data_IF_594438128249
#
_entry.id   IF_594438128249
#
_cell.length_a   1.000
_cell.length_b   1.000
_cell.length_c   1.000
_cell.angle_alpha   90.00
_cell.angle_beta   90.00
_cell.angle_gamma   90.00
#
_symmetry.space_group_name_H-M   'P 1'
#
loop_
_entity.id
_entity.type
_entity.pdbx_description
1 polymer ?
#
# COMPACT_ATOMS: atom_id res chain seq x y z
N UNK A 1 -32.18 -23.89 9.88
CA UNK A 1 -31.26 -24.16 8.88
C UNK A 1 -30.52 -23.03 8.27
N UNK A 2 -31.09 -22.09 7.77
CA UNK A 2 -30.14 -20.99 6.89
C UNK A 2 -29.73 -19.83 7.62
N UNK A 3 -29.82 -20.18 9.29
CA UNK A 3 -29.18 -18.74 10.44
C UNK A 3 -28.24 -19.57 10.33
N UNK A 4 -28.04 -21.51 10.41
CA UNK A 4 -26.86 -21.86 10.88
C UNK A 4 -25.66 -21.85 9.97
N UNK A 5 -26.34 -21.91 8.50
CA UNK A 5 -25.30 -21.72 7.27
C UNK A 5 -24.10 -20.39 7.41
N UNK A 6 -24.95 -19.20 7.97
CA UNK A 6 -24.33 -17.94 7.92
C UNK A 6 -23.18 -18.15 8.68
N UNK A 7 -23.21 -18.68 9.67
CA UNK A 7 -22.43 -18.59 10.72
C UNK A 7 -21.17 -19.31 10.51
N UNK A 8 -21.27 -20.91 9.59
CA UNK A 8 -19.96 -21.06 9.24
C UNK A 8 -19.26 -20.50 7.75
N UNK A 9 -19.92 -19.32 7.13
CA UNK A 9 -19.80 -19.19 5.75
C UNK A 9 -18.46 -18.38 6.41
N UNK A 10 -17.24 -18.97 5.31
CA UNK A 10 -16.00 -18.05 5.53
C UNK A 10 -16.06 -16.38 4.65
N UNK A 11 -15.47 -15.48 5.32
CA UNK A 11 -15.73 -14.36 4.88
C UNK A 11 -14.57 -14.82 3.03
N UNK A 12 -14.99 -13.60 2.12
CA UNK A 12 -14.32 -13.97 0.74
C UNK A 12 -13.13 -13.50 0.70
N UNK A 13 -11.90 -13.79 0.51
CA UNK A 13 -10.59 -13.43 0.31
C UNK A 13 -9.60 -14.39 -0.87
N UNK A 14 -9.36 -13.42 -1.18
CA UNK A 14 -8.63 -13.78 -2.82
C UNK A 14 -7.27 -13.41 -2.57
N UNK A 15 -6.43 -14.51 -2.64
CA UNK A 15 -4.87 -14.50 -2.65
C UNK A 15 -4.55 -14.83 -3.86
N UNK A 16 -3.88 -14.24 -4.95
CA UNK A 16 -3.18 -14.78 -6.47
C UNK A 16 -1.98 -14.67 -6.21
N UNK A 17 -1.37 -15.96 -6.61
CA UNK A 17 -0.38 -16.23 -6.75
C UNK A 17 0.44 -16.30 -8.09
N UNK A 18 1.61 -15.80 -8.41
CA UNK A 18 1.77 -15.65 -9.95
C UNK A 18 3.26 -15.78 -9.99
N UNK A 19 3.83 -16.26 -11.06
CA UNK A 19 5.49 -16.33 -10.86
C UNK A 19 5.83 -15.92 -12.42
N UNK A 20 6.76 -14.86 -12.02
CA UNK A 20 7.41 -14.03 -13.31
C UNK A 20 8.79 -13.83 -13.18
N UNK A 21 9.55 -13.11 -14.02
CA UNK A 21 11.22 -12.90 -14.13
C UNK A 21 11.35 -11.47 -14.18
N UNK A 22 12.23 -10.94 -13.72
CA UNK A 22 12.25 -9.29 -13.74
C UNK A 22 12.73 -8.83 -15.08
N UNK A 23 13.76 -9.70 -15.45
CA UNK A 23 14.42 -9.81 -17.29
C UNK A 23 13.07 -9.46 -18.04
N UNK A 24 11.97 -10.22 -17.87
CA UNK A 24 11.20 -10.58 -19.32
C UNK A 24 10.52 -9.50 -19.34
N UNK A 25 10.55 -8.94 -20.75
CA UNK A 25 10.09 -7.67 -21.21
C UNK A 25 8.46 -7.26 -21.17
N UNK A 26 7.60 -8.30 -20.98
CA UNK A 26 6.23 -8.40 -20.70
C UNK A 26 6.31 -8.34 -19.38
N UNK A 27 7.04 -8.32 -18.22
CA UNK A 27 6.96 -8.64 -17.02
C UNK A 27 6.21 -7.22 -16.35
N UNK A 28 5.47 -7.30 -15.01
CA UNK A 28 4.83 -6.12 -14.92
C UNK A 28 5.09 -5.68 -13.54
N UNK A 29 5.89 -6.27 -12.83
CA UNK A 29 6.26 -6.07 -11.46
C UNK A 29 6.58 -4.12 -11.18
N UNK A 30 6.92 -3.50 -12.17
CA UNK A 30 7.19 -1.89 -11.49
C UNK A 30 5.72 -1.80 -11.94
N UNK A 31 5.21 -1.84 -13.05
CA UNK A 31 3.69 -0.90 -12.87
C UNK A 31 2.76 -1.35 -11.82
N UNK A 32 3.06 -2.33 -11.43
CA UNK A 32 2.15 -2.88 -10.20
C UNK A 32 2.49 -2.33 -8.72
N UNK A 33 3.65 -1.99 -8.66
CA UNK A 33 4.24 -0.88 -7.66
C UNK A 33 4.07 0.24 -7.93
N UNK A 34 4.08 1.11 -9.24
CA UNK A 34 4.24 2.07 -9.02
C UNK A 34 2.61 2.64 -9.09
N UNK A 35 1.45 1.48 -9.65
CA UNK A 35 -0.08 1.74 -9.33
C UNK A 35 -0.67 1.72 -8.31
N UNK A 36 0.25 0.97 -7.27
CA UNK A 36 -0.19 0.81 -5.87
C UNK A 36 0.17 2.19 -4.47
N UNK A 37 -0.94 3.07 -5.37
CA UNK A 37 -0.48 4.73 -4.48
C UNK A 37 -0.25 4.84 -2.69
N UNK A 38 -1.19 3.85 -2.58
CA UNK A 38 -1.21 4.29 -0.97
C UNK A 38 -0.57 3.25 -0.23
N UNK A 39 1.01 3.32 0.50
CA UNK A 39 1.37 2.16 1.31
C UNK A 39 1.74 3.08 2.87
N UNK A 40 1.67 1.78 3.94
CA UNK A 40 1.82 2.20 4.99
C UNK A 40 3.04 1.32 5.95
N UNK A 41 2.77 0.31 5.54
CA UNK A 41 4.03 -0.56 5.85
C UNK A 41 4.64 -1.23 4.45
N UNK A 42 6.42 -1.36 4.74
CA UNK A 42 6.94 -2.17 4.03
C UNK A 42 8.08 -2.62 4.45
N UNK A 43 8.14 -4.25 4.16
CA UNK A 43 8.90 -5.12 5.28
C UNK A 43 10.04 -5.81 4.21
N UNK A 44 10.85 -6.28 4.54
CA UNK A 44 12.06 -7.34 3.74
C UNK A 44 12.17 -8.00 4.37
N UNK A 45 12.63 -9.33 4.28
CA UNK A 45 13.47 -10.43 5.02
C UNK A 45 14.65 -10.83 4.09
N UNK A 46 15.72 -11.31 4.08
CA UNK A 46 17.09 -11.08 3.82
C UNK A 46 17.13 -12.60 4.73
N UNK A 47 17.70 -14.01 4.81
CA UNK A 47 17.83 -15.14 5.36
C UNK A 47 19.75 -14.97 4.92
N UNK A 48 20.32 -15.81 6.17
CA UNK A 48 21.50 -15.49 5.97
C UNK A 48 22.40 -14.57 5.51
N UNK A 49 21.43 -13.30 6.33
CA UNK A 49 22.56 -12.03 6.68
C UNK A 49 22.21 -11.59 7.74
N UNK A 50 23.22 -11.01 8.56
CA UNK A 50 24.26 -10.39 9.59
C UNK A 50 23.92 -9.07 9.37
N UNK A 51 24.48 -8.31 8.42
CA UNK A 51 24.95 -7.19 8.27
C UNK A 51 24.25 -6.41 7.20
N UNK A 52 23.36 -5.56 6.97
CA UNK A 52 22.64 -4.92 5.83
C UNK A 52 23.38 -4.07 5.18
N UNK A 53 23.20 -4.18 3.86
CA UNK A 53 25.01 -3.01 3.04
C UNK A 53 24.35 -1.64 3.51
N UNK A 54 25.74 -1.12 3.40
CA UNK A 54 25.16 0.57 3.07
C UNK A 54 24.09 0.63 2.30
N UNK A 55 24.21 0.80 0.67
CA UNK A 55 23.11 0.98 -0.30
C UNK A 55 21.90 0.99 0.82
N UNK A 56 21.73 -0.56 0.97
CA UNK A 56 19.82 -0.83 1.22
C UNK A 56 19.71 0.06 2.79
N UNK A 57 20.47 -0.02 3.73
CA UNK A 57 20.66 1.06 5.11
C UNK A 57 20.21 2.63 4.38
N UNK A 58 20.87 3.09 3.65
CA UNK A 58 21.00 4.66 2.96
C UNK A 58 19.64 4.77 2.25
N UNK A 59 19.10 3.36 1.56
CA UNK A 59 17.67 3.73 1.19
C UNK A 59 16.55 3.51 1.45
N UNK A 60 16.90 2.80 3.14
CA UNK A 60 15.59 2.80 3.92
C UNK A 60 15.66 4.11 4.45
N UNK A 61 16.61 4.27 5.12
CA UNK A 61 16.23 5.74 5.71
C UNK A 61 15.96 6.90 4.75
N UNK A 62 16.29 6.69 3.71
CA UNK A 62 15.62 8.02 2.06
C UNK A 62 14.09 7.45 1.94
N UNK A 63 13.13 6.79 2.85
CA UNK A 63 11.91 6.91 2.58
C UNK A 63 11.12 7.75 3.00
N UNK A 64 11.40 8.53 3.48
CA UNK A 64 10.53 10.23 4.03
C UNK A 64 10.80 11.40 3.17
N UNK A 65 10.83 12.39 3.69
CA UNK A 65 9.61 12.83 4.46
C UNK A 65 8.34 12.53 3.96
N UNK A 66 7.27 12.43 5.13
CA UNK A 66 5.92 12.60 4.58
C UNK A 66 5.33 13.68 5.27
N UNK A 67 4.39 14.29 5.15
CA UNK A 67 3.98 15.60 5.73
C UNK A 67 2.49 15.52 6.49
N UNK A 68 1.72 15.93 7.37
CA UNK A 68 0.58 16.04 8.27
C UNK A 68 0.14 17.05 8.38
N UNK A 69 -1.09 17.96 8.16
CA UNK A 69 -1.98 18.44 7.88
C UNK A 69 -3.15 18.48 8.60
N UNK A 70 -3.61 19.36 9.96
CA UNK A 70 -4.77 19.35 10.96
C UNK A 70 -5.87 19.95 10.06
N UNK A 71 -7.05 19.66 9.92
CA UNK A 71 -8.14 20.41 9.11
C UNK A 71 -8.01 21.08 8.33
N UNK A 72 -7.18 20.69 7.16
CA UNK A 72 -7.00 22.00 5.66
C UNK A 72 -8.17 21.63 5.30
N UNK A 73 -8.84 22.42 4.83
CA UNK A 73 -10.28 22.51 3.84
C UNK A 73 -9.87 21.97 2.27
N UNK A 74 -10.68 21.62 1.64
CA UNK A 74 -10.68 20.56 0.63
C UNK A 74 -10.62 21.43 -0.69
N UNK A 75 -10.96 22.73 -0.38
CA UNK A 75 -10.96 23.85 -1.85
C UNK A 75 -9.77 24.09 -2.25
N UNK A 76 -8.93 24.05 -0.85
CA UNK A 76 -6.97 24.53 -0.86
C UNK A 76 -6.45 23.51 -1.79
N UNK A 77 -7.03 22.03 -2.22
CA UNK A 77 -6.59 21.02 -2.70
C UNK A 77 -6.53 21.35 -4.87
N UNK A 78 -7.30 22.00 -4.46
CA UNK A 78 -8.12 22.38 -6.09
C UNK A 78 -7.65 24.12 -6.15
N UNK A 79 -6.89 24.37 -5.50
CA UNK A 79 -6.44 25.74 -6.02
C UNK A 79 -5.47 25.79 -7.37
N UNK A 80 -5.79 26.73 -8.29
CA UNK A 80 -4.38 26.90 -9.33
C UNK A 80 -3.51 27.14 -8.94
N UNK A 81 -2.69 27.35 -7.76
CA UNK A 81 -1.62 27.85 -7.17
C UNK A 81 -1.17 25.82 -6.66
N UNK A 82 -1.59 25.58 -5.80
CA UNK A 82 -1.46 23.97 -5.64
C UNK A 82 -1.51 23.40 -6.76
N UNK A 83 -2.65 23.29 -7.98
CA UNK A 83 -2.12 22.24 -9.29
C UNK A 83 -1.02 22.87 -10.25
N UNK A 84 -0.72 24.40 -10.09
CA UNK A 84 0.62 24.27 -11.31
C UNK A 84 2.39 23.65 -10.11
N UNK A 85 2.11 23.98 -8.64
CA UNK A 85 2.84 24.03 -8.08
C UNK A 85 3.18 22.52 -7.77
N UNK A 86 2.29 21.64 -6.94
CA UNK A 86 2.54 20.32 -6.96
C UNK A 86 2.09 18.67 -8.21
N UNK A 87 0.84 18.89 -8.48
CA UNK A 87 0.46 17.97 -9.68
C UNK A 87 1.02 18.19 -10.85
N UNK A 88 1.03 18.94 -11.51
CA UNK A 88 1.70 19.49 -12.46
C UNK A 88 3.16 19.17 -12.55
N UNK A 89 3.84 19.39 -11.99
CA UNK A 89 5.22 19.49 -11.67
C UNK A 89 5.87 18.32 -10.76
N UNK A 90 5.15 17.32 -10.71
CA UNK A 90 5.63 15.61 -9.90
C UNK A 90 4.09 15.09 -9.48
N UNK A 91 4.51 13.94 -8.96
CA UNK A 91 3.28 12.97 -8.41
C UNK A 91 3.29 13.62 -6.83
N UNK A 92 1.76 14.69 -6.93
CA UNK A 92 1.09 14.06 -5.47
C UNK A 92 -0.16 13.52 -4.98
N UNK A 93 0.37 12.91 -3.67
CA UNK A 93 -0.43 12.56 -2.67
C UNK A 93 -0.84 12.84 -1.42
N UNK A 94 -2.28 12.75 -1.19
CA UNK A 94 -3.17 12.92 -0.12
C UNK A 94 -3.68 12.00 0.22
N UNK A 95 -4.21 11.51 1.35
CA UNK A 95 -4.61 10.75 2.07
C UNK A 95 -5.35 11.14 3.13
N UNK A 96 -6.76 11.32 3.44
CA UNK A 96 -7.59 11.55 5.21
C UNK A 96 -6.76 10.36 6.09
N UNK A 97 -6.43 11.27 7.18
CA UNK A 97 -6.01 10.86 8.27
C UNK A 97 -7.33 10.00 9.46
N UNK A 98 -7.02 8.97 10.08
CA UNK A 98 -8.41 8.46 10.85
C UNK A 98 -9.61 8.98 10.23
N UNK A 99 -10.04 8.60 9.24
CA UNK A 99 -11.00 8.57 8.82
C UNK A 99 -11.70 6.93 7.85
N UNK A 100 -12.80 6.41 8.48
CA UNK A 100 -12.80 5.19 8.53
C UNK A 100 -14.18 5.31 7.10
N UNK A 101 -13.51 4.22 6.38
CA UNK A 101 -13.95 4.51 4.82
C UNK A 101 -15.53 4.01 4.72
N UNK A 102 -15.54 2.99 5.86
CA UNK A 102 -17.42 2.91 5.84
C UNK A 102 -18.25 4.01 6.18
N UNK A 103 -17.29 4.27 7.44
CA UNK A 103 -18.05 5.66 8.32
C UNK A 103 -17.77 6.58 7.99
N UNK A 104 -17.21 7.07 7.81
CA UNK A 104 -16.85 8.44 7.44
C UNK A 104 -16.50 9.06 5.98
N UNK A 105 -16.52 10.18 5.87
CA UNK A 105 -15.94 11.15 4.24
C UNK A 105 -14.66 10.69 3.99
N UNK A 106 -14.07 9.99 3.35
CA UNK A 106 -12.67 10.03 3.40
C UNK A 106 -12.45 10.28 1.26
N UNK A 107 -10.94 11.29 1.43
CA UNK A 107 -10.50 11.64 0.37
C UNK A 107 -8.72 11.77 -0.19
N UNK A 108 -8.72 11.23 -0.90
CA UNK A 108 -7.51 10.65 -1.85
C UNK A 108 -7.14 11.88 -3.05
N UNK A 109 -5.71 12.20 -2.69
CA UNK A 109 -5.31 12.80 -4.23
C UNK A 109 -4.04 11.48 -4.92
N UNK A 110 -4.29 11.24 -6.42
CA UNK A 110 -3.70 9.90 -7.27
C UNK A 110 -2.73 11.06 -7.49
N UNK A 111 -0.90 9.86 -7.99
CA UNK A 111 -0.14 11.05 -8.75
C UNK A 111 -1.00 11.26 -9.96
N UNK A 112 -2.11 10.87 -10.89
CA UNK A 112 -2.36 11.52 -12.06
C UNK A 112 -3.35 13.01 -11.75
N UNK A 113 -3.29 13.26 -10.56
CA UNK A 113 -3.75 14.51 -10.94
C UNK A 113 -5.59 14.36 -10.71
N UNK A 114 -5.94 13.42 -10.26
CA UNK A 114 -7.53 12.86 -9.94
C UNK A 114 -7.61 12.90 -8.29
N UNK A 115 -8.83 13.66 -7.67
CA UNK A 115 -8.97 13.69 -6.23
C UNK A 115 -10.43 13.11 -6.71
N UNK A 116 -10.09 11.72 -5.52
CA UNK A 116 -11.34 11.04 -5.09
C UNK A 116 -11.69 11.21 -3.55
N UNK A 117 -13.28 11.17 -3.77
CA UNK A 117 -13.80 11.60 -2.83
C UNK A 117 -14.94 10.53 -2.79
N UNK A 118 -14.77 9.72 -1.01
CA UNK A 118 -15.72 8.21 -1.01
C UNK A 118 -16.49 9.43 0.29
N UNK A 119 -17.86 9.80 -0.13
CA UNK A 119 -19.07 10.50 0.78
C UNK A 119 -19.81 9.54 1.22
N UNK A 120 -20.45 9.83 2.23
CA UNK A 120 -21.74 9.33 2.99
C UNK A 120 -23.07 10.12 2.03
N UNK A 121 -23.78 9.94 2.37
CA UNK A 121 -25.42 9.78 1.64
C UNK A 121 -25.36 11.66 1.16
N UNK A 122 -25.80 12.02 2.80
CA UNK A 122 -26.15 13.31 3.54
C UNK A 122 -25.22 14.29 2.40
N UNK A 123 -23.49 14.09 2.56
CA UNK A 123 -22.29 15.16 2.32
C UNK A 123 -22.55 14.81 0.69
N UNK A 124 -23.06 13.59 0.07
CA UNK A 124 -22.89 13.49 -1.55
C UNK A 124 -24.33 14.79 -1.91
N UNK A 125 -25.47 14.42 -1.36
CA UNK A 125 -26.28 14.97 -1.58
C UNK A 125 -26.12 16.99 -1.36
N UNK A 126 -25.86 16.88 -0.40
CA UNK A 126 -25.24 18.51 -0.04
C UNK A 126 -24.36 19.05 -0.29
N UNK A 127 -23.14 18.20 -0.98
CA UNK A 127 -21.79 19.15 -1.89
C UNK A 127 -22.43 19.11 -3.42
N UNK A 128 -24.07 17.94 -3.80
CA UNK A 128 -24.19 18.50 -5.44
C UNK A 128 -23.28 18.16 -6.24
N UNK A 129 -21.86 17.55 -6.44
CA UNK A 129 -21.19 17.11 -6.86
C UNK A 129 -21.42 16.03 -7.96
N UNK A 130 -21.24 15.70 -8.98
CA UNK A 130 -21.41 14.40 -10.06
C UNK A 130 -20.80 13.17 -9.70
N UNK A 131 -20.99 12.31 -8.88
CA UNK A 131 -20.34 11.17 -8.53
C UNK A 131 -21.43 9.74 -9.20
N UNK A 132 -20.80 8.64 -8.60
CA UNK A 132 -21.48 7.51 -8.53
C UNK A 132 -22.01 6.66 -6.97
N UNK A 133 -22.89 5.58 -7.16
CA UNK A 133 -22.77 5.02 -5.72
C UNK A 133 -21.86 4.32 -5.60
N UNK A 134 -21.33 4.07 -4.80
CA UNK A 134 -20.02 2.61 -4.54
C UNK A 134 -20.58 1.34 -4.64
N UNK A 135 -19.55 0.34 -5.18
CA UNK A 135 -19.64 -0.38 -5.75
C UNK A 135 -19.66 -1.34 -4.60
N UNK A 136 -19.76 -1.29 -3.40
CA UNK A 136 -19.64 -2.04 -2.01
C UNK A 136 -20.78 -1.20 -1.19
N UNK A 137 -22.25 -0.88 -2.13
CA UNK A 137 -23.42 -0.48 -1.22
C UNK A 137 -24.03 -1.51 -1.29
N UNK A 138 -24.15 -2.01 -0.14
CA UNK A 138 -25.45 -2.70 -0.38
C UNK A 138 -26.94 -2.91 -0.85
N UNK A 139 -28.27 -3.42 -0.15
CA UNK A 139 -29.50 -2.46 -0.87
C UNK A 139 -29.80 -1.85 -0.71
N UNK A 140 -29.20 -0.54 0.02
CA UNK A 140 -29.39 0.51 0.51
C UNK A 140 -27.92 1.44 -0.13
N UNK A 141 -28.05 2.59 -1.25
CA UNK A 141 -26.98 3.20 -1.63
C UNK A 141 -26.66 4.23 -0.42
N UNK A 142 -25.28 3.52 0.87
CA UNK A 142 -25.38 4.91 1.71
C UNK A 142 -23.98 5.07 1.08
N UNK A 143 -23.01 5.18 0.31
CA UNK A 143 -21.97 5.43 -0.15
C UNK A 143 -21.91 6.17 -1.70
N UNK A 144 -21.15 6.89 -2.32
CA UNK A 144 -20.95 7.79 -3.47
C UNK A 144 -19.75 8.12 -3.13
N UNK A 145 -19.10 7.97 -4.40
CA UNK A 145 -17.81 7.95 -5.47
C UNK A 145 -17.93 9.52 -6.01
N UNK A 146 -17.09 10.39 -5.74
CA UNK A 146 -17.22 11.66 -6.38
C UNK A 146 -15.66 11.74 -6.94
N UNK A 147 -14.91 11.77 -8.67
CA UNK A 147 -13.54 11.96 -9.00
C UNK A 147 -13.65 13.21 -9.89
N UNK A 148 -12.65 13.95 -9.54
CA UNK A 148 -12.23 14.90 -10.04
C UNK A 148 -10.90 15.28 -10.43
N UNK A 149 -11.15 15.22 -11.83
CA UNK A 149 -9.79 15.69 -12.43
C UNK A 149 -9.05 17.22 -12.57
N UNK A 150 -8.31 16.76 -11.50
CA UNK A 150 -7.69 18.06 -11.41
C UNK A 150 -7.00 19.06 -12.69
N UNK A 151 -6.81 18.14 -13.16
CA UNK A 151 -5.87 18.56 -14.43
C UNK A 151 -6.82 19.27 -15.48
N UNK A 152 -7.87 18.14 -15.79
CA UNK A 152 -8.67 19.05 -16.54
C UNK A 152 -9.56 20.25 -16.37
N UNK A 153 -9.95 20.21 -14.69
CA UNK A 153 -10.32 21.10 -13.90
C UNK A 153 -9.20 22.62 -13.57
N UNK A 154 -7.78 22.51 -14.20
CA UNK A 154 -6.82 23.34 -13.76
C UNK A 154 -7.04 24.09 -15.55
N UNK A 155 -7.15 23.33 -16.17
CA UNK A 155 -7.46 23.89 -18.13
C UNK A 155 -8.29 25.08 -18.17
N UNK A 156 -9.13 25.37 -17.58
CA UNK A 156 -10.08 26.61 -17.70
C UNK A 156 -11.04 27.01 -16.26
N UNK A 157 -10.08 27.57 -15.61
CA UNK A 157 -10.96 28.44 -14.23
C UNK A 157 -12.09 28.93 -14.93
N UNK A 158 -12.48 29.65 -15.64
CA UNK A 158 -13.98 29.93 -16.12
C UNK A 158 -14.77 29.29 -16.35
N UNK A 159 -14.45 27.79 -16.46
CA UNK A 159 -15.76 27.08 -16.96
C UNK A 159 -16.80 26.86 -15.92
N UNK A 160 -17.78 26.49 -16.11
CA UNK A 160 -18.69 26.10 -15.17
C UNK A 160 -18.67 24.70 -14.57
N UNK A 161 -17.40 23.95 -14.87
CA UNK A 161 -17.20 22.74 -13.81
C UNK A 161 -16.37 23.44 -12.51
N UNK A 162 -15.10 23.93 -13.22
CA UNK A 162 -14.20 25.03 -11.94
C UNK A 162 -15.40 25.51 -10.74
N UNK A 163 -16.13 26.15 -11.38
CA UNK A 163 -17.14 27.32 -10.46
C UNK A 163 -17.93 26.55 -9.96
N UNK A 164 -18.15 25.25 -10.22
CA UNK A 164 -19.62 24.58 -9.25
C UNK A 164 -18.37 23.94 -8.44
N UNK A 165 -17.29 23.15 -8.72
CA UNK A 165 -16.48 22.26 -7.45
C UNK A 165 -15.92 23.30 -6.85
N UNK A 166 -15.89 24.38 -7.07
CA UNK A 166 -15.26 25.43 -6.24
C UNK A 166 -16.42 26.05 -5.33
N UNK A 167 -17.21 26.33 -5.52
CA UNK A 167 -18.58 26.69 -5.25
C UNK A 167 -18.84 26.28 -3.92
N UNK A 168 -18.66 24.17 -4.04
CA UNK A 168 -19.40 23.29 -3.72
C UNK A 168 -18.56 22.72 -2.04
N UNK A 169 -16.95 23.16 -2.37
CA UNK A 169 -16.43 23.19 -1.35
C UNK A 169 -15.34 24.64 -0.42
N UNK A 170 -16.04 25.91 -0.95
CA UNK A 170 -16.17 26.62 -0.51
C UNK A 170 -17.34 27.72 0.20
N UNK A 171 -18.48 27.19 -0.37
CA UNK A 171 -19.56 28.13 0.11
C UNK A 171 -20.61 27.06 0.61
N UNK A 172 -20.87 26.40 -0.03
CA UNK A 172 -21.68 25.12 0.26
C UNK A 172 -21.82 24.00 1.17
N UNK A 173 -20.15 23.48 1.17
CA UNK A 173 -20.23 22.77 2.10
C UNK A 173 -18.58 22.79 2.43
N UNK A 174 -18.53 23.39 3.27
CA UNK A 174 -16.61 23.78 3.76
C UNK A 174 -15.96 22.52 4.44
N UNK A 175 -15.32 21.38 3.66
CA UNK A 175 -15.08 20.15 3.96
C UNK A 175 -13.93 20.64 4.96
N UNK A 176 -13.11 20.18 5.89
CA UNK A 176 -11.93 20.04 6.73
C UNK A 176 -11.65 18.34 6.95
N UNK A 177 -10.10 17.93 7.14
CA UNK A 177 -10.13 16.80 7.23
C UNK A 177 -8.56 17.15 7.29
N UNK A 178 -8.07 16.38 8.30
CA UNK A 178 -6.52 16.08 8.53
C UNK A 178 -5.88 14.76 7.39
N UNK A 179 -5.14 15.38 6.93
CA UNK A 179 -4.38 14.77 5.51
C UNK A 179 -2.90 14.62 5.81
N UNK A 180 -2.46 13.39 5.34
CA UNK A 180 -1.22 12.73 5.09
C UNK A 180 -0.97 13.44 3.93
N UNK A 181 0.02 13.69 3.59
CA UNK A 181 0.69 14.55 2.54
C UNK A 181 2.19 13.84 1.98
N UNK A 182 1.99 13.45 0.93
CA UNK A 182 3.42 13.28 0.31
C UNK A 182 4.08 13.56 -1.17
N UNK A 183 5.18 14.26 -1.97
CA UNK A 183 5.42 14.53 -3.44
C UNK A 183 6.35 14.04 -3.91
N UNK A 184 6.69 13.24 -4.57
CA UNK A 184 7.52 13.12 -5.99
C UNK A 184 7.91 13.90 -6.44
N UNK A 185 8.85 14.30 -6.27
CA UNK A 185 9.44 15.63 -7.46
C UNK A 185 10.12 15.58 -8.38
N UNK A 186 10.06 15.72 -9.52
CA UNK A 186 10.44 15.14 -11.03
C UNK A 186 10.79 16.05 -11.66
N UNK A 187 11.11 17.38 -10.91
CA UNK A 187 11.70 18.47 -11.88
C UNK A 187 12.51 19.12 -10.83
N UNK A 188 13.59 20.42 -10.90
CA UNK A 188 14.48 21.44 -10.92
C UNK A 188 13.59 22.45 -9.54
N UNK A 189 14.24 22.37 -8.64
CA UNK A 189 13.73 23.20 -7.94
C UNK A 189 12.41 23.83 -7.42
N UNK A 190 11.76 23.54 -6.29
CA UNK A 190 10.64 24.43 -6.37
C UNK A 190 10.22 24.65 -4.97
N UNK A 191 8.89 25.08 -4.42
CA UNK A 191 8.17 25.44 -2.97
C UNK A 191 8.02 24.17 -2.55
N UNK A 192 8.63 24.05 -1.18
CA UNK A 192 8.23 22.87 -0.40
C UNK A 192 6.86 23.22 -0.25
N UNK A 193 6.38 21.52 0.70
CA UNK A 193 4.95 21.66 0.85
C UNK A 193 4.78 22.09 2.10
N UNK A 194 5.92 22.39 2.98
CA UNK A 194 6.30 23.36 4.08
C UNK A 194 6.08 24.56 4.22
N UNK A 195 6.41 25.18 3.37
CA UNK A 195 6.46 26.87 2.82
C UNK A 195 4.86 26.70 2.58
N UNK A 196 4.11 26.03 1.63
CA UNK A 196 3.27 25.92 1.22
C UNK A 196 1.71 26.19 1.84
N UNK A 197 2.31 25.50 2.64
CA UNK A 197 0.98 24.75 4.15
C UNK A 197 1.35 25.67 5.04
N UNK A 198 2.36 26.29 5.40
CA UNK A 198 2.60 27.41 6.30
C UNK A 198 1.50 27.65 7.48
N UNK A 199 0.74 28.30 6.80
CA UNK A 199 -0.67 28.85 7.16
C UNK A 199 -1.19 27.75 7.85
N UNK A 200 -1.39 26.54 7.68
CA UNK A 200 -2.29 25.80 8.23
C UNK A 200 -1.68 24.10 9.32
N UNK A 201 -0.57 24.83 9.81
CA UNK A 201 0.59 24.58 11.22
C UNK A 201 1.18 23.03 10.29
N UNK A 202 1.35 22.66 9.07
CA UNK A 202 1.92 21.87 8.24
C UNK A 202 3.38 20.93 9.52
N UNK A 203 3.64 19.74 9.57
CA UNK A 203 4.34 18.97 10.59
C UNK A 203 5.11 17.62 9.14
N UNK A 204 6.14 17.65 9.30
CA UNK A 204 7.17 17.25 8.68
C UNK A 204 7.25 16.01 9.67
N UNK A 205 7.27 14.08 9.32
CA UNK A 205 7.63 13.32 9.89
C UNK A 205 8.36 12.52 9.34
N UNK A 206 9.52 11.20 10.23
CA UNK A 206 9.87 10.54 9.40
C UNK A 206 9.66 9.08 9.25
N UNK A 207 9.71 8.33 8.32
CA UNK A 207 8.94 6.81 8.58
C UNK A 207 9.93 6.18 9.92
N UNK A 208 8.89 5.28 10.51
CA UNK A 208 9.37 4.67 11.64
C UNK A 208 10.38 3.26 11.30
N UNK A 209 11.48 3.16 10.99
CA UNK A 209 12.55 2.07 10.94
C UNK A 209 12.64 1.18 12.24
N UNK A 210 12.35 -0.23 12.09
CA UNK A 210 12.24 -1.22 12.38
C UNK A 210 13.55 -2.17 12.01
N UNK A 211 14.55 -2.27 12.54
CA UNK A 211 15.95 -3.05 12.02
C UNK A 211 16.25 -4.17 13.19
N UNK A 212 15.83 -5.17 12.81
CA UNK A 212 16.05 -6.65 13.80
C UNK A 212 17.09 -7.61 12.70
N UNK A 213 18.08 -8.91 13.63
CA UNK A 213 18.67 -9.86 12.86
C UNK A 213 17.91 -10.75 13.84
N UNK A 214 17.18 -11.44 13.74
CA UNK A 214 17.09 -13.09 13.91
C UNK A 214 18.06 -14.08 14.03
N UNK A 215 18.31 -14.67 14.70
CA UNK A 215 19.39 -15.93 14.97
C UNK A 215 18.61 -16.89 14.93
N UNK A 216 19.15 -18.41 14.45
CA UNK A 216 18.39 -19.62 13.65
C UNK A 216 17.22 -19.75 13.19
N UNK A 217 16.63 -18.47 12.16
CA UNK A 217 15.32 -18.48 12.17
C UNK A 217 14.82 -19.86 10.87
N UNK A 218 14.03 -20.78 11.24
CA UNK A 218 13.99 -22.03 10.31
C UNK A 218 12.53 -21.01 8.94
N UNK A 219 13.56 -21.39 8.03
CA UNK A 219 12.90 -20.97 6.65
C UNK A 219 12.55 -22.04 5.53
N UNK A 220 11.42 -21.76 5.29
CA UNK A 220 11.13 -22.80 4.26
C UNK A 220 11.98 -23.35 3.25
N UNK A 221 11.40 -24.36 2.58
CA UNK A 221 12.06 -24.25 0.90
C UNK A 221 11.85 -24.33 0.06
N UNK A 222 12.00 -23.12 -0.75
CA UNK A 222 11.16 -23.07 -1.89
C UNK A 222 12.36 -23.25 -3.32
N UNK A 223 11.48 -23.32 -4.45
CA UNK A 223 12.03 -24.15 -5.95
C UNK A 223 10.79 -22.63 -6.49
N UNK A 224 11.60 -21.69 -7.30
CA UNK A 224 11.02 -20.72 -8.00
C UNK A 224 10.09 -21.08 -8.91
N UNK A 225 10.13 -22.33 -10.06
CA UNK A 225 9.65 -22.78 -10.65
C UNK A 225 7.84 -23.72 -10.42
N UNK A 226 8.07 -24.03 -8.80
CA UNK A 226 6.78 -24.38 -8.45
C UNK A 226 5.83 -23.61 -7.31
N UNK A 227 5.31 -23.29 -7.44
CA UNK A 227 4.29 -22.03 -6.89
C UNK A 227 3.63 -23.02 -5.93
N UNK A 228 3.04 -24.30 -6.30
CA UNK A 228 2.01 -24.90 -5.73
C UNK A 228 2.97 -25.94 -4.51
N UNK A 229 3.91 -25.64 -4.62
CA UNK A 229 4.95 -26.29 -3.83
C UNK A 229 5.27 -28.16 -4.24
N UNK A 230 6.15 -29.06 -3.73
CA UNK A 230 6.58 -30.36 -4.35
C UNK A 230 6.52 -31.36 -2.88
N UNK A 231 5.83 -31.95 -2.69
CA UNK A 231 5.56 -33.00 -1.47
C UNK A 231 7.23 -33.51 -0.94
N UNK A 232 7.64 -33.20 0.11
CA UNK A 232 8.63 -33.34 0.60
C UNK A 232 10.26 -32.88 0.36
N UNK A 233 9.69 -31.71 -0.75
CA UNK A 233 11.06 -31.37 -1.86
C UNK A 233 10.64 -29.82 -1.61
N UNK A 234 9.23 -29.15 -1.84
CA UNK A 234 9.60 -27.85 -1.50
C UNK A 234 8.43 -27.15 -1.01
N UNK A 235 8.00 -25.77 -0.40
CA UNK A 235 6.59 -25.57 0.16
C UNK A 235 6.00 -24.66 -0.64
N UNK A 236 4.89 -24.45 -0.85
CA UNK A 236 4.22 -23.77 -1.44
C UNK A 236 4.37 -21.86 -1.16
N UNK A 237 3.55 -21.57 -2.48
CA UNK A 237 3.68 -20.02 -2.58
C UNK A 237 2.41 -19.73 -1.00
N UNK A 238 1.69 -20.24 -0.42
CA UNK A 238 0.51 -20.17 -0.15
C UNK A 238 1.35 -20.44 1.56
N UNK A 239 1.78 -21.50 1.71
CA UNK A 239 2.43 -21.63 2.88
C UNK A 239 3.69 -20.67 3.46
N UNK A 240 4.10 -20.08 2.48
CA UNK A 240 5.42 -19.02 2.87
C UNK A 240 4.51 -17.78 2.86
N UNK A 241 3.57 -17.63 2.51
CA UNK A 241 2.72 -16.57 2.72
C UNK A 241 2.09 -15.66 4.23
N UNK A 242 1.75 -17.40 4.68
CA UNK A 242 1.05 -17.22 5.74
C UNK A 242 2.70 -17.28 7.07
N UNK A 243 3.08 -18.26 6.71
CA UNK A 243 4.50 -18.12 7.72
C UNK A 243 4.95 -16.63 7.63
N UNK A 244 5.31 -15.98 6.43
CA UNK A 244 5.83 -14.83 6.49
C UNK A 244 5.38 -13.36 7.47
N UNK A 245 3.99 -13.80 7.44
CA UNK A 245 3.06 -12.55 8.69
C UNK A 245 3.22 -13.33 9.82
N UNK A 246 3.74 -14.26 10.11
CA UNK A 246 4.12 -14.74 11.46
C UNK A 246 5.63 -14.38 11.94
N UNK A 247 5.99 -14.43 10.93
CA UNK A 247 7.59 -13.55 11.19
C UNK A 247 7.59 -12.26 11.19
N UNK A 248 7.10 -11.74 10.43
CA UNK A 248 6.97 -10.42 10.49
C UNK A 248 5.79 -9.74 12.18
N UNK A 249 5.24 -10.70 12.11
CA UNK A 249 4.58 -10.35 14.10
C UNK A 249 5.29 -11.05 14.80
N UNK A 250 6.50 -11.26 14.54
CA UNK A 250 7.06 -11.66 15.50
C UNK A 250 6.72 -12.70 16.65
N UNK A 251 5.78 -13.94 15.78
CA UNK A 251 4.85 -15.10 16.69
C UNK A 251 6.01 -15.79 16.47
N UNK A 252 5.95 -16.70 17.62
CA UNK A 252 7.11 -18.02 18.12
C UNK A 252 6.12 -19.22 17.66
N UNK A 253 7.36 -19.58 16.57
CA UNK A 253 6.62 -20.89 15.80
C UNK A 253 7.31 -22.25 16.05
N UNK A 254 7.44 -21.59 17.46
CA UNK A 254 7.96 -23.63 18.57
C UNK A 254 6.84 -24.14 18.92
N UNK A 255 6.26 -25.46 18.49
CA UNK A 255 5.61 -26.10 18.93
C UNK A 255 5.69 -26.70 20.33
N UNK A 256 6.05 -25.78 21.56
CA UNK A 256 6.70 -26.43 22.36
C UNK A 256 5.10 -26.12 23.47
N UNK A 257 4.78 -27.99 23.99
CA UNK A 257 3.96 -28.15 24.95
C UNK A 257 4.12 -27.48 26.22
N UNK A 258 4.21 -25.59 26.37
CA UNK A 258 3.93 -25.31 28.11
C UNK A 258 2.58 -25.35 28.79
N UNK A 259 1.84 -24.15 28.44
CA UNK A 259 0.61 -23.99 29.03
C UNK A 259 -0.44 -23.88 28.33
N UNK A 260 -0.15 -23.62 26.96
CA UNK A 260 -0.70 -23.68 25.84
C UNK A 260 0.13 -24.53 24.59
N UNK A 261 -0.54 -25.03 23.42
CA UNK A 261 -0.01 -25.73 21.91
C UNK A 261 -0.45 -24.13 20.87
N UNK A 262 1.27 -23.83 20.52
CA UNK A 262 1.24 -23.24 19.43
C UNK A 262 0.61 -24.04 18.05
N UNK A 263 -0.60 -24.04 17.74
CA UNK A 263 -0.17 -24.94 15.87
C UNK A 263 0.50 -24.58 14.87
N UNK A 264 0.95 -23.00 15.27
CA UNK A 264 1.61 -22.21 14.49
C UNK A 264 3.19 -22.38 14.24
N UNK A 265 3.82 -23.50 12.85
CA UNK A 265 4.65 -23.65 12.64
C UNK A 265 5.56 -23.60 11.53
N UNK A 266 6.74 -23.79 11.26
CA UNK A 266 7.20 -23.62 9.67
C UNK A 266 6.76 -24.46 9.01
N UNK A 267 6.53 -24.18 7.53
CA UNK A 267 6.16 -25.20 6.64
C UNK A 267 7.08 -26.37 6.42
N UNK A 268 7.29 -27.31 5.94
CA UNK A 268 7.65 -28.65 5.71
C UNK A 268 7.96 -28.76 4.06
N UNK A 269 9.31 -28.98 3.62
CA UNK A 269 10.63 -28.65 4.18
C UNK A 269 11.33 -27.50 4.14
N UNK A 270 12.13 -27.67 5.74
CA UNK A 270 12.36 -26.44 6.16
C UNK A 270 13.89 -26.30 6.30
N UNK A 271 14.62 -25.32 6.06
CA UNK A 271 16.05 -25.13 7.12
C UNK A 271 16.19 -24.25 7.50
N UNK A 272 17.24 -24.09 9.01
CA UNK A 272 17.35 -23.41 9.94
C UNK A 272 18.69 -22.52 9.48
N UNK A 273 18.10 -21.21 9.14
CA UNK A 273 19.19 -20.04 9.03
C UNK A 273 19.93 -19.60 10.09
N UNK A 274 21.67 -19.00 9.69
CA UNK A 274 22.03 -19.10 11.25
C UNK A 274 21.62 -17.58 11.87
N UNK A 275 21.35 -16.40 10.78
CA UNK A 275 20.86 -15.17 10.83
C UNK A 275 19.89 -14.76 9.96
N UNK A 276 18.96 -14.01 9.94
CA UNK A 276 18.04 -13.45 8.84
C UNK A 276 18.13 -11.86 9.18
N UNK A 277 18.25 -11.29 8.90
CA UNK A 277 17.79 -9.68 8.64
C UNK A 277 16.43 -9.47 8.27
N UNK A 278 15.44 -8.80 9.55
CA UNK A 278 14.19 -8.42 9.17
C UNK A 278 14.36 -6.89 9.29
N UNK A 279 13.36 -6.01 7.79
CA UNK A 279 13.31 -4.55 8.46
C UNK A 279 12.14 -4.49 8.18
N UNK A 280 11.20 -3.34 8.84
CA UNK A 280 10.53 -2.43 8.39
C UNK A 280 10.32 -0.89 8.49
N UNK A 281 9.99 -0.83 7.65
CA UNK A 281 9.30 0.73 7.39
C UNK A 281 7.88 1.20 7.74
N UNK A 282 7.83 1.84 8.26
CA UNK A 282 5.84 2.51 8.80
C UNK A 282 6.04 3.44 8.53
N UNK A 283 4.68 4.12 7.76
CA UNK A 283 4.62 5.74 7.68
C UNK A 283 3.75 6.21 6.01
N UNK A 284 3.93 6.95 5.50
CA UNK A 284 3.42 7.12 4.38
C UNK A 284 4.11 7.19 3.30
N UNK A 285 4.27 5.95 2.42
CA UNK A 285 5.50 5.69 2.03
C UNK A 285 5.35 5.79 0.29
N UNK A 286 6.10 6.07 -0.40
CA UNK A 286 5.91 6.62 -1.99
C UNK A 286 6.11 5.47 -2.50
N UNK A 287 5.41 5.01 -3.86
CA UNK A 287 5.67 3.32 -4.13
C UNK A 287 7.00 3.85 -5.36
N UNK A 288 7.80 5.27 -5.59
CA UNK A 288 8.66 5.39 -6.38
C UNK A 288 9.92 4.93 -5.66
N UNK A 289 9.88 5.21 -4.30
CA UNK A 289 10.92 4.26 -3.18
C UNK A 289 10.60 3.14 -3.00
N UNK A 290 9.72 2.78 -3.09
CA UNK A 290 9.57 0.91 -3.01
C UNK A 290 10.07 0.07 -4.52
N UNK A 291 9.97 0.97 -5.64
CA UNK A 291 10.45 0.42 -6.86
C UNK A 291 11.72 0.71 -6.81
N UNK A 292 12.38 1.60 -6.15
CA UNK A 292 14.22 1.31 -5.97
C UNK A 292 14.32 0.66 -5.09
N UNK A 293 13.53 0.36 -3.96
CA UNK A 293 13.87 -0.93 -2.94
C UNK A 293 13.79 -2.19 -3.64
N UNK A 294 12.62 -2.38 -4.74
CA UNK A 294 12.70 -3.44 -5.12
C UNK A 294 13.66 -3.87 -6.35
N UNK A 295 14.39 -2.50 -7.12
CA UNK A 295 15.36 -2.92 -8.00
C UNK A 295 16.80 -3.54 -7.29
N UNK A 296 16.92 -2.43 -6.17
CA UNK A 296 17.83 -3.15 -5.40
C UNK A 296 18.13 -4.30 -4.34
N UNK A 297 17.19 -4.83 -4.21
CA UNK A 297 17.05 -6.29 -3.43
C UNK A 297 16.55 -7.28 -4.68
N UNK A 298 16.04 -6.93 -6.49
CA UNK A 298 16.76 -7.99 -7.49
C UNK A 298 18.31 -7.79 -7.48
N UNK A 299 19.06 -6.55 -7.41
CA UNK A 299 20.38 -6.77 -7.61
C UNK A 299 21.13 -7.05 -6.64
N UNK A 300 20.47 -7.57 -5.37
CA UNK A 300 21.22 -8.09 -4.37
C UNK A 300 21.91 -9.31 -4.47
N UNK A 301 21.42 -10.37 -5.65
CA UNK A 301 21.82 -11.49 -5.89
C UNK A 301 22.62 -11.51 -7.42
N UNK A 302 23.24 -10.22 -7.66
CA UNK A 302 24.39 -9.77 -9.27
C UNK A 302 25.62 -10.49 -7.87
N UNK A 303 26.21 -10.54 -7.09
CA UNK A 303 27.12 -11.18 -6.48
C UNK A 303 26.24 -12.62 -5.92
N UNK A 304 27.60 -13.93 -5.42
CA UNK A 304 26.85 -14.69 -4.93
C UNK A 304 26.36 -14.68 -3.57
N UNK A 305 25.71 -14.96 -2.71
CA UNK A 305 24.95 -14.60 -1.96
C UNK A 305 24.67 -16.17 -1.01
N UNK A 306 24.73 -16.41 -0.26
CA UNK A 306 24.04 -17.11 0.52
C UNK A 306 22.56 -17.86 0.83
N UNK A 307 21.50 -16.57 0.93
CA UNK A 307 20.58 -16.15 0.93
C UNK A 307 20.09 -17.08 -0.48
N UNK A 308 19.01 -18.09 -0.15
CA UNK A 308 18.37 -18.73 -1.72
C UNK A 308 17.37 -17.39 -2.10
N UNK A 309 17.08 -17.38 -1.14
CA UNK A 309 16.09 -15.99 -2.06
C UNK A 309 15.68 -15.03 -0.81
N UNK A 310 15.00 -13.90 -1.00
CA UNK A 310 14.52 -12.52 -0.15
C UNK A 310 13.47 -11.96 -0.22
N UNK A 311 12.70 -11.28 0.41
CA UNK A 311 11.32 -11.22 0.67
C UNK A 311 10.92 -9.36 0.78
N UNK A 312 10.42 -9.12 -0.16
CA UNK A 312 9.82 -7.58 -0.20
C UNK A 312 7.80 -7.64 0.42
N UNK A 313 7.50 -7.64 1.52
CA UNK A 313 6.11 -7.41 1.26
C UNK A 313 6.04 -5.52 1.78
N UNK A 314 5.05 -5.49 0.97
CA UNK A 314 4.41 -4.09 0.89
C UNK A 314 2.54 -4.03 1.34
N UNK A 315 2.38 -3.36 2.36
CA UNK A 315 0.78 -3.22 2.87
C UNK A 315 0.46 -1.73 2.74
N UNK A 316 -0.49 -2.27 2.47
CA UNK A 316 -1.28 -0.18 1.85
C UNK A 316 -1.86 -0.06 3.53
N UNK A 317 -2.64 1.11 3.36
CA UNK A 317 -3.91 1.46 4.44
C UNK A 317 -5.08 0.88 4.39
N UNK A 318 -5.53 0.38 5.18
CA UNK A 318 -7.29 -0.66 5.15
C UNK A 318 -8.14 0.63 4.71
N UNK A 319 -7.77 2.27 5.16
CA UNK A 319 -8.92 3.30 5.14
C UNK A 319 -8.45 3.55 3.59
N UNK A 320 -8.20 3.27 2.77
CA UNK A 320 -7.98 4.13 1.57
C UNK A 320 -8.99 3.90 0.20
N UNK A 321 -9.29 5.36 0.08
CA UNK A 321 -10.97 5.40 -1.20
C UNK A 321 -10.92 4.35 -2.33
N UNK A 322 -9.22 3.96 -2.07
CA UNK A 322 -8.44 3.59 -3.64
C UNK A 322 -7.84 2.62 -3.36
N UNK A 323 -7.83 1.13 -3.71
CA UNK A 323 -6.71 -0.11 -4.18
C UNK A 323 -5.84 0.64 -5.38
N UNK A 324 -5.48 -0.50 -5.75
CA UNK A 324 -5.14 -0.42 -7.73
C UNK A 324 -5.06 0.23 -8.25
N UNK A 325 -4.53 1.80 -8.75
CA UNK A 325 -5.24 2.17 -9.78
C UNK A 325 -6.52 3.25 -9.09
N UNK A 326 -7.43 2.83 -9.74
CA UNK A 326 -8.72 4.06 -9.55
C UNK A 326 -9.76 2.86 -9.13
N UNK A 327 -9.33 1.49 -8.66
CA UNK A 327 -10.63 0.61 -8.48
C UNK A 327 -10.61 0.93 -6.78
N UNK A 328 -12.01 0.81 -6.66
CA UNK A 328 -12.43 1.36 -5.23
C UNK A 328 -12.02 0.03 -4.31
N UNK A 329 -11.77 0.64 -2.75
CA UNK A 329 -11.21 -0.16 -2.05
C UNK A 329 -12.50 -0.32 -1.15
N UNK A 330 -12.97 -1.75 -0.45
CA UNK A 330 -14.21 -1.82 0.58
C UNK A 330 -13.59 -2.35 1.43
N UNK A 331 -14.05 -1.99 2.78
CA UNK A 331 -13.20 -2.47 3.98
C UNK A 331 -14.28 -2.94 4.78
N UNK A 332 -15.72 -3.59 4.50
CA UNK A 332 -16.95 -3.74 5.26
C UNK A 332 -16.57 -4.89 6.43
N UNK A 333 -15.37 -5.87 5.67
CA UNK A 333 -15.03 -6.71 6.94
C UNK A 333 -13.82 -6.99 6.96
N UNK A 334 -12.57 -6.59 6.07
CA UNK A 334 -11.55 -6.68 6.17
C UNK A 334 -10.91 -5.76 4.70
N UNK A 335 -10.28 -4.67 5.27
CA UNK A 335 -9.11 -3.94 3.89
C UNK A 335 -7.87 -4.79 3.67
N UNK A 336 -8.45 -5.91 2.97
CA UNK A 336 -6.73 -6.46 2.60
C UNK A 336 -6.13 -5.68 1.44
N UNK A 337 -4.93 -5.16 1.42
CA UNK A 337 -4.18 -4.60 0.14
C UNK A 337 -3.08 -4.48 0.28
N UNK A 338 -2.07 -5.79 0.28
CA UNK A 338 -1.28 -6.27 0.41
C UNK A 338 -0.38 -7.30 -1.15
N UNK A 339 0.80 -6.84 -1.15
CA UNK A 339 1.11 -7.75 -1.76
C UNK A 339 2.49 -8.07 -1.40
N UNK A 340 3.15 -9.32 -2.14
CA UNK A 340 4.67 -9.56 -1.46
C UNK A 340 5.50 -9.88 -3.12
N UNK A 341 6.62 -9.99 -2.63
CA UNK A 341 7.32 -10.02 -3.94
C UNK A 341 8.57 -11.18 -3.26
N UNK A 342 9.01 -12.50 -3.96
CA UNK A 342 9.81 -13.16 -3.36
C UNK A 342 10.56 -13.58 -4.17
N UNK A 343 12.05 -13.39 -4.14
CA UNK A 343 12.93 -12.79 -5.17
C UNK A 343 13.66 -13.82 -4.98
N UNK A 344 13.84 -14.73 -6.15
CA UNK A 344 15.36 -15.74 -6.58
C UNK A 344 16.37 -15.19 -6.99
N UNK A 345 17.38 -15.84 -6.71
CA UNK A 345 18.90 -15.90 -7.66
C UNK A 345 18.74 -15.35 -9.30
N UNK A 346 17.74 -16.53 -9.77
CA UNK A 346 17.64 -16.02 -10.78
C UNK A 346 17.25 -15.81 -11.75
N UNK A 347 16.95 -14.74 -10.83
CA UNK A 347 15.92 -13.19 -11.13
C UNK A 347 14.42 -13.73 -11.37
N UNK A 348 13.66 -14.99 -11.40
CA UNK A 348 12.90 -15.03 -11.02
C UNK A 348 12.12 -14.09 -9.77
N UNK A 349 10.57 -14.25 -9.80
CA UNK A 349 9.59 -13.87 -8.59
C UNK A 349 8.40 -14.50 -8.37
N UNK A 350 7.94 -14.84 -7.79
CA UNK A 350 6.60 -14.76 -6.82
C UNK A 350 6.16 -13.78 -6.82
N UNK A 351 4.76 -13.18 -7.12
CA UNK A 351 3.68 -12.46 -6.80
C UNK A 351 2.68 -12.74 -5.74
N UNK A 352 2.95 -12.39 -4.74
CA UNK A 352 1.59 -12.60 -4.28
C UNK A 352 0.39 -11.62 -3.65
N UNK A 353 -0.61 -11.62 -4.16
CA UNK A 353 -1.50 -10.33 -4.02
C UNK A 353 -2.39 -11.00 -2.70
N UNK A 354 -2.68 -10.29 -1.39
CA UNK A 354 -3.94 -10.40 -0.63
C UNK A 354 -5.05 -9.40 -1.23
N UNK A 355 -5.96 -9.46 -1.60
CA UNK A 355 -7.08 -9.07 -2.04
C UNK A 355 -8.74 -8.86 -1.19
N UNK A 356 -9.04 -7.77 -0.40
CA UNK A 356 -9.95 -7.65 0.01
C UNK A 356 -11.41 -8.59 -0.45
N UNK A 357 -12.18 -8.94 0.27
CA UNK A 357 -13.82 -9.37 -0.29
C UNK A 357 -13.80 -9.03 -1.63
N UNK A 358 -14.29 -7.79 -1.35
CA UNK A 358 -14.88 -7.08 -2.75
C UNK A 358 -13.84 -6.29 -3.61
N UNK A 359 -12.68 -6.76 -3.24
CA UNK A 359 -11.76 -5.71 -4.19
C UNK A 359 -11.41 -6.56 -5.19
N UNK A 360 -10.79 -5.44 -6.61
CA UNK A 360 -10.55 -5.63 -8.06
C UNK A 360 -9.23 -5.97 -7.46
N UNK A 361 -8.98 -7.48 -7.55
CA UNK A 361 -7.39 -8.00 -7.95
C UNK A 361 -6.80 -7.20 -9.33
N UNK A 362 -5.85 -6.66 -9.64
CA UNK A 362 -4.96 -6.09 -11.36
C UNK A 362 -4.32 -7.56 -11.47
N UNK A 363 -4.42 -7.68 -12.45
CA UNK A 363 -3.63 -9.22 -13.32
C UNK A 363 -2.14 -8.51 -13.27
#
# INVERSE_FOLDING_TARGET
MATLRRLREVPRHLLVCEKSNFGHDKSRHRHLVETHYYNYRVSFLIPECGILSKELKDLVMGFGPYYFVKGLPLYELITHEFINTFVKKGSCYALTYNTNIDEDNTVALLPNGKLILSLDKDTYEETGLQGRPSQYSGRKTMRFIVSIDLMDLSSNLDSKKYKRVSWAFKEKKPLKFDFLLAWHQTGAEGSTMMSYFSGYGIQEHQPKIALSTTPDLRCPVLRSGLLGGEPEAACSAHELFDWLGAVFSHADLNNEPYNFVSTCCCPQPSSVVAQASLCSVTGFLLPERICVLLEQLCRYFDEPKLAPWVTLSVQGFADSPVSWRESEHGFQKGGEHLYNFVIFNNRDYWLQMAVGADDDCPP
#
